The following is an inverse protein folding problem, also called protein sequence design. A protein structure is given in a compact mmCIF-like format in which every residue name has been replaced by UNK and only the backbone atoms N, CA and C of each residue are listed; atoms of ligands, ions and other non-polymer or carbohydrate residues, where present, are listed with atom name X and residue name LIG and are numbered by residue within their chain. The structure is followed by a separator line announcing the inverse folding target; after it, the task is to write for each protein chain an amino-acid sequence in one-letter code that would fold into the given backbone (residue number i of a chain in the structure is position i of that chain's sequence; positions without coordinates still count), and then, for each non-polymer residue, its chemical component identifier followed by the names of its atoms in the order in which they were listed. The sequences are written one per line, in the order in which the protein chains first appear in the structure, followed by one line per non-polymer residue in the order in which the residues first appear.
data_IF_082305972885
#
_entry.id   IF_082305972885
#
_cell.length_a   1.000
_cell.length_b   1.000
_cell.length_c   1.000
_cell.angle_alpha   90.00
_cell.angle_beta   90.00
_cell.angle_gamma   90.00
#
_symmetry.space_group_name_H-M   'P 1'
#
loop_
_entity.id
_entity.type
_entity.pdbx_description
1 polymer ?
#
# COMPACT_ATOMS: atom_id res chain seq x y z
N UNK A 1 18.45 -4.88 -7.32
CA UNK A 1 17.89 -3.67 -6.95
C UNK A 1 17.09 -3.03 -8.29
N UNK A 2 17.63 -2.99 -9.58
CA UNK A 2 16.42 -2.28 -10.50
C UNK A 2 15.29 -2.74 -10.70
N UNK A 3 14.28 -3.43 -10.76
CA UNK A 3 12.97 -4.12 -11.24
C UNK A 3 11.99 -3.38 -9.32
N UNK A 4 12.71 -3.35 -8.57
CA UNK A 4 11.98 -2.61 -6.94
C UNK A 4 11.92 -1.01 -7.59
N UNK A 5 13.28 -0.74 -8.15
CA UNK A 5 13.32 0.61 -8.70
C UNK A 5 11.94 1.03 -9.54
N UNK A 6 12.21 0.28 -10.19
CA UNK A 6 11.68 0.48 -11.40
C UNK A 6 9.37 0.63 -10.81
N UNK A 7 9.35 -0.12 -10.02
CA UNK A 7 8.33 -0.21 -9.53
C UNK A 7 7.75 0.70 -8.73
N UNK A 8 8.76 1.56 -7.76
CA UNK A 8 8.29 2.68 -7.06
C UNK A 8 8.71 3.88 -7.81
N UNK A 9 9.26 3.60 -9.15
CA UNK A 9 8.93 5.15 -10.09
C UNK A 9 7.80 4.86 -11.06
N UNK A 10 7.56 4.13 -11.10
CA UNK A 10 5.81 3.99 -12.18
C UNK A 10 4.75 3.90 -10.79
N UNK A 11 4.81 3.63 -10.05
CA UNK A 11 4.19 3.61 -8.36
C UNK A 11 3.88 5.38 -8.31
N UNK A 12 5.09 6.01 -8.21
CA UNK A 12 4.92 7.61 -8.06
C UNK A 12 4.17 7.96 -9.26
N UNK A 13 4.64 7.52 -10.51
CA UNK A 13 3.79 8.47 -11.75
C UNK A 13 2.65 8.13 -11.78
N UNK A 14 1.99 6.97 -11.48
CA UNK A 14 0.79 7.13 -11.43
C UNK A 14 0.05 7.00 -10.01
N UNK A 15 0.39 7.20 -9.04
CA UNK A 15 0.08 7.96 -7.69
C UNK A 15 -0.33 9.60 -7.84
N UNK A 16 0.78 10.61 -8.85
CA UNK A 16 0.67 11.77 -9.17
C UNK A 16 -0.32 12.10 -10.09
N UNK A 17 -0.75 11.20 -11.11
CA UNK A 17 -2.15 10.81 -11.66
C UNK A 17 -3.48 10.52 -11.30
N UNK A 18 -3.05 9.83 -10.77
CA UNK A 18 -4.51 9.44 -8.99
C UNK A 18 -4.78 10.47 -8.52
N UNK A 19 -4.16 11.25 -7.81
CA UNK A 19 -3.71 12.42 -6.79
C UNK A 19 -4.43 13.83 -7.46
N UNK A 20 -4.04 14.14 -8.71
CA UNK A 20 -4.17 15.24 -9.92
C UNK A 20 -5.83 14.97 -10.58
N UNK A 21 -5.92 13.81 -10.62
CA UNK A 21 -7.23 13.46 -11.27
C UNK A 21 -8.64 13.68 -10.16
N UNK A 22 -8.02 13.56 -9.42
CA UNK A 22 -9.59 13.09 -8.15
C UNK A 22 -8.76 14.65 -7.06
N UNK A 23 -8.20 15.20 -7.58
CA UNK A 23 -7.84 16.78 -6.88
C UNK A 23 -7.40 16.70 -5.10
N UNK A 24 -6.94 15.32 -5.12
CA UNK A 24 -6.83 15.01 -3.62
C UNK A 24 -5.54 15.76 -3.11
N UNK A 25 -5.20 16.20 -2.38
CA UNK A 25 -4.18 17.08 -1.32
C UNK A 25 -3.07 15.87 -0.49
N UNK A 26 -1.99 15.35 -1.49
CA UNK A 26 -1.22 14.33 -1.18
C UNK A 26 -0.48 14.94 0.48
N UNK A 27 -0.07 16.25 0.29
CA UNK A 27 0.63 16.95 1.27
C UNK A 27 -0.14 17.28 2.70
N UNK A 28 -1.48 17.45 2.52
CA UNK A 28 -2.54 16.53 3.86
C UNK A 28 -1.44 15.73 4.88
N UNK A 29 -1.72 16.05 5.93
CA UNK A 29 -0.64 15.16 6.98
C UNK A 29 -1.70 14.17 7.27
N UNK A 30 -3.11 14.26 7.43
CA UNK A 30 -3.84 12.53 7.11
C UNK A 30 -4.08 12.12 6.40
N UNK A 31 -3.62 12.93 5.08
CA UNK A 31 -3.84 12.02 3.55
C UNK A 31 -2.15 11.06 3.45
N UNK A 32 -1.34 11.94 3.89
CA UNK A 32 -0.13 11.27 4.29
C UNK A 32 -0.09 9.88 4.59
N UNK A 33 -0.47 10.45 6.22
CA UNK A 33 -0.60 9.25 7.44
C UNK A 33 -1.35 8.04 6.68
N UNK A 34 -2.81 8.11 6.09
CA UNK A 34 -3.52 7.33 5.95
C UNK A 34 -2.66 6.31 4.19
N UNK A 35 -1.80 6.76 3.13
CA UNK A 35 -1.79 6.33 2.15
C UNK A 35 -0.42 5.81 2.70
N UNK A 36 0.27 6.30 3.88
CA UNK A 36 1.81 5.47 4.39
C UNK A 36 1.28 4.12 4.90
N UNK A 37 0.15 4.54 5.71
CA UNK A 37 0.01 3.45 6.62
C UNK A 37 -0.83 2.16 5.34
N UNK A 38 -1.57 2.25 4.51
CA UNK A 38 -2.21 1.80 3.49
C UNK A 38 -1.07 0.54 2.60
N UNK A 39 -0.02 1.69 2.15
CA UNK A 39 0.87 1.44 1.49
C UNK A 39 1.65 0.48 2.00
N UNK A 40 2.30 0.78 3.38
CA UNK A 40 3.13 -0.33 3.97
C UNK A 40 2.13 -1.57 4.56
N UNK A 41 0.66 -1.58 4.56
CA UNK A 41 -0.15 -2.52 4.62
C UNK A 41 0.06 -3.59 3.44
N UNK A 42 -0.24 -2.70 2.59
CA UNK A 42 0.35 -3.66 1.32
C UNK A 42 1.45 -4.66 0.93
N UNK A 43 2.28 -3.40 1.12
CA UNK A 43 3.54 -4.61 1.52
C UNK A 43 4.24 -5.58 2.50
N UNK A 44 3.73 -5.35 3.67
CA UNK A 44 4.18 -6.13 4.46
C UNK A 44 3.26 -7.08 4.65
N UNK A 45 2.18 -6.83 5.25
CA UNK A 45 0.83 -7.86 4.78
C UNK A 45 0.19 -8.97 3.97
N UNK A 46 0.27 -8.01 2.65
CA UNK A 46 0.05 -8.21 1.41
C UNK A 46 1.20 -8.99 0.64
N UNK A 47 1.68 -8.69 -0.18
CA UNK A 47 3.68 -8.52 -0.10
C UNK A 47 3.95 -9.49 0.05
N UNK A 48 4.84 -9.07 1.52
CA UNK A 48 5.31 -10.08 2.27
C UNK A 48 4.68 -11.65 3.13
N UNK A 49 3.72 -11.10 3.63
CA UNK A 49 3.26 -11.75 4.66
C UNK A 49 2.06 -12.69 3.83
N UNK A 50 1.50 -12.75 2.81
CA UNK A 50 0.40 -13.48 1.59
C UNK A 50 1.23 -13.77 0.77
N UNK A 51 1.51 -13.17 -0.11
CA UNK A 51 2.12 -13.50 -1.55
C UNK A 51 3.79 -14.07 -1.40
N UNK A 52 4.69 -13.47 -0.41
CA UNK A 52 6.33 -14.01 -0.51
C UNK A 52 6.18 -15.06 0.64
N UNK A 53 5.98 -14.67 1.74
CA UNK A 53 5.96 -15.93 2.60
C UNK A 53 4.84 -16.64 2.77
N UNK A 54 3.84 -16.44 2.18
CA UNK A 54 2.39 -17.63 2.68
C UNK A 54 2.33 -17.75 4.31
N UNK A 55 2.44 -16.80 4.63
CA UNK A 55 2.67 -17.49 6.15
C UNK A 55 1.05 -16.83 6.25
N UNK A 56 0.70 -15.61 5.54
CA UNK A 56 -0.86 -15.41 6.46
C UNK A 56 -1.80 -15.76 5.24
N UNK A 57 -2.84 -16.02 5.49
CA UNK A 57 -4.22 -16.36 4.92
C UNK A 57 -4.80 -15.39 4.17
N UNK A 58 -4.96 -15.11 2.57
CA UNK A 58 -5.72 -14.09 2.27
C UNK A 58 -7.02 -13.53 2.92
N UNK A 59 -7.55 -14.30 3.44
CA UNK A 59 -8.57 -13.79 4.09
C UNK A 59 -8.75 -12.85 5.54
N UNK A 60 -7.42 -13.49 5.82
CA UNK A 60 -7.39 -12.56 7.05
C UNK A 60 -6.31 -10.85 6.99
N UNK A 61 -6.15 -10.91 5.87
CA UNK A 61 -5.12 -9.84 5.39
C UNK A 61 -6.14 -8.78 4.71
N UNK A 62 -7.40 -9.68 4.34
CA UNK A 62 -8.46 -8.76 3.84
C UNK A 62 -8.77 -8.34 5.41
N UNK A 63 -9.36 -9.12 6.07
CA UNK A 63 -9.82 -8.88 7.07
C UNK A 63 -9.25 -7.32 7.78
N UNK A 64 -7.86 -7.81 8.10
CA UNK A 64 -6.95 -6.79 8.37
C UNK A 64 -7.41 -5.36 8.20
N UNK A 65 -7.25 -5.24 6.63
CA UNK A 65 -7.34 -4.13 5.78
C UNK A 65 -8.93 -3.36 5.67
N UNK A 66 -10.30 -4.09 6.23
CA UNK A 66 -11.55 -3.91 6.42
C UNK A 66 -11.05 -3.32 7.72
N UNK A 67 -10.62 -3.64 8.76
CA UNK A 67 -10.69 -3.56 10.30
C UNK A 67 -10.18 -2.33 10.48
N UNK A 68 -9.32 -2.02 9.85
CA UNK A 68 -8.41 -0.73 9.34
C UNK A 68 -8.96 0.77 8.76
N UNK A 69 -9.55 0.34 7.46
CA UNK A 69 -10.43 0.89 7.10
C UNK A 69 -11.75 1.30 8.14
N UNK A 70 -12.60 0.59 8.54
CA UNK A 70 -13.25 0.88 9.82
C UNK A 70 -12.94 2.00 11.19
N UNK A 71 -11.78 1.08 11.11
CA UNK A 71 -10.93 1.92 12.37
C UNK A 71 -10.96 3.35 11.88
N UNK A 72 -10.56 3.87 10.67
CA UNK A 72 -10.54 4.92 9.99
C UNK A 72 -11.58 5.97 9.86
N UNK A 73 -12.91 5.48 9.44
CA UNK A 73 -14.29 6.11 9.35
C UNK A 73 -14.95 5.96 10.63
N UNK A 74 -14.45 5.36 12.02
CA UNK A 74 -15.03 5.70 13.34
C UNK A 74 -13.86 7.08 13.72
N UNK A 75 -12.96 6.76 13.26
CA UNK A 75 -12.00 8.30 13.76
C UNK A 75 -12.52 9.27 13.04
N UNK A 76 -12.91 9.55 11.74
CA UNK A 76 -13.78 10.22 11.21
C UNK A 76 -14.85 10.68 11.10
N UNK A 77 -15.70 9.97 11.50
CA UNK A 77 -16.75 10.41 12.38
C UNK A 77 -16.84 11.06 13.78
N UNK A 78 -16.43 10.80 14.65
CA UNK A 78 -15.56 11.25 15.87
C UNK A 78 -15.46 12.84 15.63
N UNK A 79 -14.53 12.78 14.60
CA UNK A 79 -14.03 14.44 14.36
C UNK A 79 -15.24 15.11 13.34
N UNK A 80 -16.26 15.20 13.00
CA UNK A 80 -17.02 15.40 11.88
C UNK A 80 -16.31 15.60 10.60
N UNK A 81 -15.55 14.59 10.26
CA UNK A 81 -15.30 14.95 8.89
C UNK A 81 -15.72 13.69 7.88
N UNK A 82 -16.61 14.21 6.68
CA UNK A 82 -16.78 13.23 5.86
C UNK A 82 -16.21 12.94 4.81
N UNK A 83 -15.16 12.06 5.03
CA UNK A 83 -14.28 11.34 4.53
C UNK A 83 -14.16 10.23 3.30
N UNK A 84 -15.80 9.49 3.52
CA UNK A 84 -16.18 8.30 2.87
C UNK A 84 -16.17 8.94 1.40
N UNK A 85 -15.01 8.64 0.53
CA UNK A 85 -15.99 9.10 -1.04
C UNK A 85 -14.81 7.75 -2.05
N UNK A 86 -15.54 7.81 -3.11
CA UNK A 86 -14.93 7.03 -3.84
C UNK A 86 -13.90 7.15 -4.44
N UNK A 87 -13.37 8.54 -4.19
CA UNK A 87 -11.98 8.98 -4.83
C UNK A 87 -10.74 8.30 -3.43
N UNK A 88 -11.29 8.30 -2.57
CA UNK A 88 -10.15 7.97 -1.13
C UNK A 88 -10.09 6.72 -1.29
N UNK A 89 -11.30 5.89 -1.65
CA UNK A 89 -11.41 4.73 -1.48
C UNK A 89 -10.52 3.30 -2.70
N UNK A 90 -10.49 4.40 -4.21
CA UNK A 90 -9.94 4.08 -5.08
C UNK A 90 -8.06 4.37 -4.60
N UNK A 91 -8.02 5.95 -4.44
CA UNK A 91 -7.00 5.67 -3.85
C UNK A 91 -5.99 4.69 -2.90
N UNK A 92 -6.91 4.25 -1.87
CA UNK A 92 -6.47 3.26 -1.09
C UNK A 92 -6.29 1.93 -1.65
N UNK A 93 -6.78 1.64 -2.32
CA UNK A 93 -6.51 0.60 -3.28
C UNK A 93 -5.39 0.32 -4.29
N UNK A 94 -5.39 1.35 -4.37
CA UNK A 94 -3.84 1.65 -5.32
C UNK A 94 -2.90 1.49 -4.24
N UNK A 95 -2.65 2.30 -3.47
CA UNK A 95 -1.83 2.41 -2.62
C UNK A 95 -1.62 0.67 -1.81
N UNK A 96 -2.62 0.14 -1.53
CA UNK A 96 -2.18 -1.34 -1.08
C UNK A 96 -1.92 -2.24 -1.91
N UNK A 97 -2.49 -2.54 -3.24
CA UNK A 97 -1.72 -2.54 -4.99
C UNK A 97 -0.26 -2.66 -4.71
N UNK A 98 0.15 -1.14 -5.05
CA UNK A 98 1.35 -0.60 -5.11
C UNK A 98 2.46 -1.27 -3.96
N UNK A 99 1.48 -1.12 -2.88
CA UNK A 99 2.73 -2.09 -1.50
C UNK A 99 2.72 -3.38 -1.76
N UNK A 100 2.14 -3.89 -1.75
CA UNK A 100 1.97 -5.55 -2.31
C UNK A 100 2.72 -5.87 -3.24
N UNK A 101 2.69 -5.29 -4.44
CA UNK A 101 3.98 -5.49 -5.39
C UNK A 101 5.00 -5.36 -5.13
N UNK A 102 5.52 -4.19 -4.56
CA UNK A 102 6.69 -3.29 -3.93
C UNK A 102 7.42 -4.36 -2.85
N UNK A 103 6.55 -4.99 -1.71
CA UNK A 103 7.23 -6.14 -0.67
C UNK A 103 7.14 -7.07 -1.61
N UNK A 104 6.51 -7.66 -2.18
CA UNK A 104 6.46 -9.20 -2.76
C UNK A 104 8.47 -8.95 -3.79
N UNK A 105 7.96 -8.07 -4.36
CA UNK A 105 9.56 -8.25 -5.25
C UNK A 105 10.86 -7.51 -4.37
N UNK A 106 10.60 -6.80 -3.71
CA UNK A 106 11.85 -6.85 -2.52
C UNK A 106 12.31 -8.06 -2.12
N UNK A 107 11.17 -8.86 -0.96
CA UNK A 107 11.97 -10.05 -0.38
C UNK A 107 12.32 -10.74 -1.13
N UNK A 108 11.93 -10.79 -3.07
CA UNK A 108 11.91 -11.91 -4.26
C UNK A 108 13.54 -11.81 -4.21
N UNK A 109 13.49 -10.00 -4.54
CA UNK A 109 14.83 -10.11 -4.76
C UNK A 109 16.18 -9.98 -4.07
N UNK A 110 15.63 -9.81 -2.57
CA UNK A 110 16.43 -10.02 -1.44
C UNK A 110 17.49 -11.07 -1.18
N UNK A 111 16.31 -12.17 -1.51
CA UNK A 111 16.60 -13.79 -1.62
C UNK A 111 17.40 -13.99 -2.41
N UNK A 112 17.39 -13.54 -3.82
CA UNK A 112 18.03 -14.30 -5.00
C UNK A 112 19.18 -13.48 -4.79
N UNK A 113 19.73 -12.17 -4.43
CA UNK A 113 20.56 -11.56 -3.96
C UNK A 113 21.57 -12.42 -3.06
N UNK A 114 20.87 -12.95 -2.15
CA UNK A 114 21.74 -13.89 -0.82
C UNK A 114 22.41 -15.05 -1.41
N UNK A 115 21.38 -15.50 -2.84
CA UNK A 115 21.69 -16.90 -3.40
C UNK A 115 22.60 -17.06 -4.15
N UNK A 116 23.05 -15.97 -4.09
CA UNK A 116 23.99 -15.22 -6.04
C UNK A 116 25.33 -14.69 -5.01
N UNK A 117 25.75 -14.76 -4.38
CA UNK A 117 27.32 -14.33 -3.41
C UNK A 117 28.44 -14.37 -4.05
N UNK A 118 28.70 -15.59 -5.27
CA UNK A 118 29.77 -16.23 -6.23
C UNK A 118 28.93 -15.74 -7.76
N UNK A 119 29.72 -14.83 -8.36
CA UNK A 119 30.02 -14.53 -9.56
C UNK A 119 31.06 -13.29 -9.97
#
# INVERSE_FOLDING_TARGET
MKLVTIVIIVGFILLYFIDSAFKLNPFNVEMLIHSGLRFLTGCLVFGIGVFYAHQIKLKYAVGLVFLLAMADDIWDYTRDVNSFSFEVLFHSIYMLAWGALTGYLLMKQLTNDKRSPES
#
